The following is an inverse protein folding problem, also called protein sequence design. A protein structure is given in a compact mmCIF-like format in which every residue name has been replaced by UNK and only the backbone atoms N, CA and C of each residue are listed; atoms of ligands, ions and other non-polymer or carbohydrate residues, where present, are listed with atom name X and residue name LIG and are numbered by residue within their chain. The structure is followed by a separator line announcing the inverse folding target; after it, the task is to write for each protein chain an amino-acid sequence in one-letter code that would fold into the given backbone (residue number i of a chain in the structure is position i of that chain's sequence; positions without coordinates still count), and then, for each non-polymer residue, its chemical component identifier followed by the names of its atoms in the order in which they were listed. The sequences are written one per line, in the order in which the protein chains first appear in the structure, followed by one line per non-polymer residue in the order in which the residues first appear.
data_IF_156809587765
#
_entry.id   IF_156809587765
#
_cell.length_a   1.000
_cell.length_b   1.000
_cell.length_c   1.000
_cell.angle_alpha   90.00
_cell.angle_beta   90.00
_cell.angle_gamma   90.00
#
_symmetry.space_group_name_H-M   'P 1'
#
loop_
_entity.id
_entity.type
_entity.pdbx_description
1 polymer ?
#
# COMPACT_ATOMS: atom_id res chain seq x y z
N UNK A 1 0.03 -7.59 8.10
CA UNK A 1 -0.76 -8.39 8.83
C UNK A 1 -1.46 -9.07 8.45
N UNK A 2 -1.13 -10.51 8.02
CA UNK A 2 -2.21 -11.23 7.35
C UNK A 2 -3.24 -11.85 8.10
N UNK A 3 -3.16 -12.29 9.70
CA UNK A 3 -3.91 -12.61 10.67
C UNK A 3 -4.82 -11.97 11.15
N UNK A 4 -4.21 -10.46 10.96
CA UNK A 4 -5.77 -9.33 10.89
C UNK A 4 -6.39 -9.04 10.23
N UNK A 5 -5.96 -9.51 8.78
CA UNK A 5 -7.00 -8.86 7.61
C UNK A 5 -7.61 -10.10 7.59
N UNK A 6 -7.08 -11.57 8.43
CA UNK A 6 -8.59 -12.89 8.20
C UNK A 6 -9.43 -12.48 9.42
N UNK A 7 -8.49 -11.98 10.65
CA UNK A 7 -9.52 -11.70 11.44
C UNK A 7 -10.70 -9.96 11.82
N UNK A 8 -10.22 -9.24 10.54
CA UNK A 8 -10.59 -8.21 10.88
C UNK A 8 -10.78 -7.68 12.12
N UNK A 9 -9.64 -7.63 12.61
CA UNK A 9 -8.80 -7.09 14.14
C UNK A 9 -7.59 -6.76 13.35
N UNK A 10 -6.74 -5.75 14.21
CA UNK A 10 -5.22 -6.03 14.65
C UNK A 10 -5.10 -7.11 15.76
N UNK A 11 -3.82 -8.33 14.85
CA UNK A 11 -3.45 -9.11 15.39
C UNK A 11 -2.05 -9.19 16.16
N UNK A 12 -0.80 -8.62 14.95
CA UNK A 12 0.51 -8.45 14.91
C UNK A 12 0.89 -6.80 16.02
N UNK A 13 0.17 -6.30 16.68
CA UNK A 13 0.50 -5.28 17.20
C UNK A 13 1.73 -5.18 18.08
N UNK A 14 2.27 -6.55 18.73
CA UNK A 14 3.61 -6.49 19.65
C UNK A 14 4.36 -7.25 18.46
N UNK A 15 4.42 -7.31 17.40
CA UNK A 15 5.75 -7.05 16.16
C UNK A 15 5.62 -5.63 15.91
N UNK A 16 4.40 -4.94 15.74
CA UNK A 16 4.66 -3.57 15.01
C UNK A 16 5.24 -2.96 16.39
N UNK A 17 5.21 -2.88 17.14
CA UNK A 17 5.46 -2.43 18.87
C UNK A 17 7.33 -2.25 18.81
N UNK A 18 7.18 -3.83 18.31
CA UNK A 18 8.66 -4.30 18.48
C UNK A 18 9.94 -3.67 17.41
N UNK A 19 9.07 -3.70 16.39
CA UNK A 19 9.98 -3.09 14.75
C UNK A 19 10.20 -1.57 15.18
N UNK A 20 9.16 -0.94 15.52
CA UNK A 20 9.15 0.86 15.80
C UNK A 20 9.75 0.98 16.53
N UNK A 21 9.71 0.51 17.78
CA UNK A 21 11.25 0.61 19.06
C UNK A 21 12.36 0.17 18.95
N UNK A 22 12.60 -1.06 18.25
CA UNK A 22 14.17 -1.68 18.22
C UNK A 22 14.72 -1.18 17.15
N UNK A 23 13.71 -0.35 15.88
CA UNK A 23 14.53 0.23 14.48
C UNK A 23 14.39 1.88 14.55
N UNK A 24 15.31 2.32 13.58
CA UNK A 24 14.45 3.39 12.82
C UNK A 24 13.22 3.37 11.69
N UNK A 25 13.09 2.74 10.99
CA UNK A 25 12.21 2.40 10.29
C UNK A 25 10.69 2.97 10.64
N UNK A 26 10.45 3.45 9.27
CA UNK A 26 9.15 4.29 9.19
C UNK A 26 8.22 3.06 9.32
N UNK A 27 7.40 2.55 9.73
CA UNK A 27 6.52 1.47 9.30
C UNK A 27 5.43 1.64 8.65
N UNK A 28 4.59 1.28 8.13
CA UNK A 28 3.37 1.10 7.04
C UNK A 28 2.62 -0.13 7.44
N UNK A 29 1.21 -0.23 8.30
CA UNK A 29 1.19 -1.24 9.19
C UNK A 29 -0.89 -1.47 8.31
N UNK A 30 -0.75 -2.66 7.71
CA UNK A 30 -2.18 -3.26 7.11
C UNK A 30 -2.44 -4.32 7.80
N UNK A 31 -3.57 -4.31 7.38
CA UNK A 31 -4.54 -5.63 7.89
C UNK A 31 -5.10 -5.90 9.20
N UNK A 32 -6.75 -5.42 9.47
CA UNK A 32 -7.40 -5.73 10.21
C UNK A 32 -8.50 -4.36 11.00
N UNK A 33 -7.87 -3.60 10.39
CA UNK A 33 -8.19 -1.90 10.31
C UNK A 33 -9.70 -1.86 9.97
N UNK A 34 -10.61 -2.10 10.70
CA UNK A 34 -11.96 -2.05 11.03
C UNK A 34 -12.44 -0.93 11.67
N UNK A 35 -11.68 -0.30 12.04
CA UNK A 35 -13.04 0.56 12.96
C UNK A 35 -11.67 1.32 13.61
N UNK A 36 -12.27 2.79 13.96
CA UNK A 36 -11.49 3.81 14.79
C UNK A 36 -10.21 3.64 15.64
N UNK A 37 -10.80 2.77 16.88
CA UNK A 37 -10.33 2.16 17.73
C UNK A 37 -9.09 1.20 17.15
N UNK A 38 -9.36 0.54 16.09
CA UNK A 38 -8.47 -0.88 15.80
C UNK A 38 -7.14 0.50 14.87
N UNK A 39 -7.31 1.56 14.27
CA UNK A 39 -6.92 2.84 13.60
C UNK A 39 -5.76 3.35 14.65
N UNK A 40 -6.49 3.77 15.75
CA UNK A 40 -5.44 4.42 16.58
C UNK A 40 -4.57 3.46 17.69
N UNK A 41 -4.98 2.15 17.88
CA UNK A 41 -4.05 0.76 18.36
C UNK A 41 -2.76 0.93 17.77
N UNK A 42 -3.29 1.31 16.06
CA UNK A 42 -2.13 0.61 15.25
C UNK A 42 -0.86 2.13 15.44
N UNK A 43 -1.57 3.13 15.03
CA UNK A 43 -0.45 4.50 15.73
C UNK A 43 -0.02 4.11 17.05
N UNK A 44 -0.62 4.07 18.02
CA UNK A 44 -0.20 4.13 19.90
C UNK A 44 1.01 2.73 19.68
N UNK A 45 0.79 1.38 18.46
CA UNK A 45 1.63 0.44 18.55
C UNK A 45 2.87 1.08 17.35
N UNK A 46 2.83 2.29 17.46
CA UNK A 46 4.29 3.01 16.97
C UNK A 46 4.24 2.61 15.52
N UNK A 47 3.18 2.64 14.13
CA UNK A 47 3.30 3.13 13.51
C UNK A 47 3.06 4.88 12.59
N UNK A 48 3.83 4.37 11.79
CA UNK A 48 4.38 5.53 11.05
C UNK A 48 2.87 5.88 10.36
N UNK A 49 2.27 4.97 9.63
CA UNK A 49 1.06 5.00 8.46
C UNK A 49 0.70 3.94 8.67
N UNK A 50 -1.10 4.06 8.29
CA UNK A 50 -1.94 2.91 8.25
C UNK A 50 -2.44 2.68 7.01
N UNK A 51 -2.43 1.39 6.42
CA UNK A 51 -3.17 1.23 5.00
C UNK A 51 -4.19 0.70 5.81
N UNK A 52 -5.25 1.05 5.00
CA UNK A 52 -6.31 0.83 4.69
C UNK A 52 -6.99 0.42 3.28
N UNK A 53 -7.24 -0.82 3.24
CA UNK A 53 -8.03 -1.01 1.79
C UNK A 53 -9.58 -1.46 1.74
N UNK A 54 -9.88 -2.37 2.49
CA UNK A 54 -11.71 -2.73 2.43
C UNK A 54 -12.67 -2.15 3.13
N UNK A 55 -12.03 -1.39 4.44
CA UNK A 55 -13.09 0.03 4.50
C UNK A 55 -13.27 1.00 4.32
N UNK A 56 -12.37 1.27 3.09
CA UNK A 56 -12.19 2.07 2.06
C UNK A 56 -13.53 1.81 0.99
N UNK A 57 -13.68 0.96 0.81
CA UNK A 57 -14.96 0.27 -0.55
C UNK A 57 -16.01 0.00 0.87
N UNK A 58 -15.91 0.03 1.79
CA UNK A 58 -17.71 -0.96 2.54
C UNK A 58 -17.87 0.02 3.26
N UNK A 59 -17.42 1.02 3.74
CA UNK A 59 -17.71 2.20 4.61
C UNK A 59 -16.88 3.38 4.13
N UNK A 60 -17.00 3.89 2.97
CA UNK A 60 -16.40 5.30 2.33
C UNK A 60 -16.15 6.20 3.41
N UNK A 61 -17.62 6.55 3.86
CA UNK A 61 -17.55 7.78 4.64
C UNK A 61 -16.80 7.68 6.08
N UNK A 62 -16.96 6.39 6.58
CA UNK A 62 -15.69 6.26 8.18
C UNK A 62 -13.87 6.58 7.24
N UNK A 63 -13.51 6.15 6.59
CA UNK A 63 -12.65 6.46 5.66
C UNK A 63 -12.45 7.74 5.45
N UNK A 64 -13.38 8.70 4.95
CA UNK A 64 -13.43 10.00 4.53
C UNK A 64 -13.24 10.74 5.93
N UNK A 65 -13.92 10.33 7.08
CA UNK A 65 -13.77 11.29 8.23
C UNK A 65 -12.34 10.59 8.81
N UNK A 66 -12.08 9.23 8.93
CA UNK A 66 -10.82 8.66 9.31
C UNK A 66 -9.46 9.89 8.41
N UNK A 67 -9.61 10.32 6.98
CA UNK A 67 -8.86 11.16 6.33
C UNK A 67 -8.81 12.63 6.86
N UNK A 68 -10.12 12.81 7.18
CA UNK A 68 -10.31 14.31 7.94
C UNK A 68 -9.30 14.41 9.15
N UNK A 69 -9.50 13.46 10.26
CA UNK A 69 -9.23 13.67 11.27
C UNK A 69 -7.36 13.13 11.44
N UNK A 70 -7.12 12.10 10.59
CA UNK A 70 -5.11 11.37 10.93
C UNK A 70 -4.59 12.19 9.50
N UNK A 71 -5.70 12.94 8.49
CA UNK A 71 -4.73 13.15 7.67
C UNK A 71 -3.94 12.25 6.35
N UNK A 72 -3.79 12.67 5.02
CA UNK A 72 -3.16 11.58 3.96
C UNK A 72 -2.19 11.32 4.11
N UNK A 73 -1.16 12.26 4.61
CA UNK A 73 -0.04 11.77 5.62
C UNK A 73 0.38 10.29 6.43
N UNK A 74 -1.05 10.16 6.93
CA UNK A 74 -0.76 9.24 8.02
C UNK A 74 -1.49 7.67 7.54
N UNK A 75 -2.74 8.11 6.45
CA UNK A 75 -3.35 6.88 6.03
C UNK A 75 -3.00 6.93 4.70
N UNK A 76 -3.00 5.72 4.61
CA UNK A 76 -2.75 4.94 2.51
C UNK A 76 -4.02 3.71 2.55
N UNK A 77 -4.52 4.37 1.40
CA UNK A 77 -5.39 3.53 0.28
C UNK A 77 -5.05 1.82 -0.27
N UNK A 78 -5.21 1.25 0.37
CA UNK A 78 -5.02 0.16 -0.19
C UNK A 78 -5.70 -0.28 -1.09
N UNK A 79 -5.40 -0.38 -2.86
CA UNK A 79 -6.19 -0.67 -3.64
C UNK A 79 -5.51 -1.98 -4.69
N UNK A 80 -5.73 -3.37 -3.81
CA UNK A 80 -5.51 -4.78 -4.17
C UNK A 80 -6.20 -4.84 -6.01
N UNK A 81 -5.64 -4.66 -6.83
CA UNK A 81 -6.47 -5.28 -8.54
C UNK A 81 -6.38 -6.42 -8.53
N UNK A 82 -7.61 -6.83 -9.10
CA UNK A 82 -7.88 -8.18 -9.69
C UNK A 82 -8.60 -7.93 -10.89
N UNK A 83 -8.28 -8.25 -12.41
CA UNK A 83 -8.96 -7.92 -13.19
C UNK A 83 -9.49 -6.57 -13.41
N UNK A 84 -8.92 -5.68 -13.17
CA UNK A 84 -9.11 -4.45 -12.99
C UNK A 84 -10.18 -3.85 -12.24
N UNK A 85 -10.59 -4.83 -11.39
CA UNK A 85 -11.50 -3.94 -10.24
C UNK A 85 -10.65 -4.22 -8.81
N UNK A 86 -10.95 -3.73 -7.70
CA UNK A 86 -10.53 -3.49 -6.40
C UNK A 86 -11.02 -4.75 -6.13
N UNK A 87 -10.45 -5.59 -5.47
CA UNK A 87 -10.25 -6.74 -4.40
C UNK A 87 -10.55 -6.38 -2.90
N UNK A 88 -11.51 -6.93 -2.04
CA UNK A 88 -11.38 -6.79 -1.22
C UNK A 88 -11.25 -7.86 0.14
N UNK A 89 -11.52 -8.12 1.70
CA UNK A 89 -11.28 -8.94 2.72
C UNK A 89 -10.30 -10.11 2.12
N UNK A 90 -9.09 -9.21 2.45
CA UNK A 90 -8.10 -10.22 1.96
C UNK A 90 -7.67 -11.13 0.54
N UNK A 91 -8.45 -10.51 -0.65
CA UNK A 91 -8.80 -11.09 -1.66
C UNK A 91 -9.39 -11.68 -2.10
N UNK A 92 -10.49 -12.04 -1.11
CA UNK A 92 -11.56 -13.09 -1.03
C UNK A 92 -12.75 -12.81 -1.92
N UNK A 93 -13.36 -11.45 -1.82
CA UNK A 93 -14.02 -10.65 -2.48
C UNK A 93 -13.76 -9.62 -3.54
N UNK A 94 -14.39 -9.26 -4.79
CA UNK A 94 -14.18 -8.27 -6.01
C UNK A 94 -15.21 -7.39 -5.76
N UNK A 95 -15.16 -6.42 -5.52
CA UNK A 95 -15.95 -4.76 -5.57
C UNK A 95 -16.35 -4.63 -6.99
N UNK A 96 -16.76 -3.96 -7.44
CA UNK A 96 -17.19 -3.83 -8.51
C UNK A 96 -16.52 -2.20 -9.25
N UNK A 97 -16.12 -1.76 -8.18
CA UNK A 97 -14.85 -0.76 -8.22
C UNK A 97 -13.62 -0.21 -8.64
N UNK A 98 -13.18 0.08 -9.38
CA UNK A 98 -12.10 0.45 -10.36
C UNK A 98 -10.69 1.10 -9.37
N UNK A 99 -9.52 0.85 -9.76
CA UNK A 99 -8.35 1.70 -8.58
C UNK A 99 -8.87 3.32 -9.07
N UNK A 100 -9.54 3.85 -10.28
CA UNK A 100 -9.12 4.97 -10.58
C UNK A 100 -10.58 5.17 -9.90
N UNK A 101 -11.82 4.80 -10.12
CA UNK A 101 -12.55 5.27 -8.92
C UNK A 101 -12.37 5.80 -7.60
N UNK A 102 -11.60 4.57 -6.89
CA UNK A 102 -11.74 4.45 -5.75
C UNK A 102 -10.80 5.92 -5.44
N UNK A 103 -9.60 5.76 -5.63
CA UNK A 103 -8.83 7.26 -5.72
C UNK A 103 -9.28 8.24 -5.96
N UNK A 104 -10.26 8.55 -7.20
CA UNK A 104 -11.07 10.26 -7.53
C UNK A 104 -12.22 10.33 -6.56
N UNK A 105 -12.52 8.85 -5.80
CA UNK A 105 -13.42 9.73 -4.50
C UNK A 105 -12.52 10.22 -3.19
N UNK A 106 -11.46 9.52 -3.43
CA UNK A 106 -10.63 10.13 -2.13
C UNK A 106 -9.45 11.23 -2.08
N UNK A 107 -8.65 11.77 -3.63
CA UNK A 107 -8.18 12.58 -3.68
C UNK A 107 -8.57 13.80 -3.08
N UNK A 108 -10.00 14.21 -3.49
CA UNK A 108 -10.50 15.50 -3.10
C UNK A 108 -10.88 15.82 -1.92
N UNK A 109 -10.41 14.72 -0.83
CA UNK A 109 -10.50 14.27 0.85
C UNK A 109 -9.08 14.35 1.29
N UNK A 110 -8.40 14.90 0.63
CA UNK A 110 -7.20 14.69 0.92
C UNK A 110 -6.20 13.55 0.62
N UNK A 111 -6.40 12.35 0.33
CA UNK A 111 -6.10 11.68 -0.07
C UNK A 111 -4.31 11.95 -0.30
N UNK A 112 -3.48 11.63 0.19
CA UNK A 112 -1.96 11.67 -0.50
C UNK A 112 -1.14 10.80 -0.97
N UNK A 113 -1.96 9.32 -0.44
CA UNK A 113 -1.13 7.87 -0.91
C UNK A 113 -1.47 6.97 -1.14
N UNK A 114 -1.47 6.10 -2.30
CA UNK A 114 -2.22 4.46 -2.42
C UNK A 114 -1.27 3.62 -2.91
N UNK A 115 -1.37 2.51 -2.16
CA UNK A 115 -1.25 1.36 -2.21
C UNK A 115 -1.40 0.57 -3.27
N UNK A 116 -0.96 0.62 -5.26
CA UNK A 116 -1.95 -0.16 -5.74
C UNK A 116 -0.99 -1.90 -5.80
N UNK A 117 -1.88 -2.65 -5.42
CA UNK A 117 -0.85 -3.74 -5.84
C UNK A 117 -1.44 -5.07 -6.68
N UNK A 118 -1.13 -5.24 -7.77
CA UNK A 118 -1.37 -5.91 -8.83
C UNK A 118 -1.30 -7.79 -7.84
N UNK A 119 -2.65 -8.18 -7.76
CA UNK A 119 -2.59 -9.15 -7.17
C UNK A 119 -2.48 -10.30 -7.92
N UNK A 120 -2.24 -11.11 -9.35
CA UNK A 120 -2.36 -11.55 -10.25
C UNK A 120 -0.81 -11.77 -10.56
N UNK A 121 -0.22 -11.24 -10.18
CA UNK A 121 1.52 -10.76 -10.67
C UNK A 121 2.16 -11.12 -9.26
N UNK A 122 1.61 -10.81 -7.79
CA UNK A 122 1.96 -10.79 -6.54
C UNK A 122 2.87 -12.02 -5.59
N UNK A 123 3.97 -11.73 -5.69
CA UNK A 123 4.84 -13.36 -5.13
C UNK A 123 4.95 -13.90 -6.55
N UNK A 124 4.56 -13.32 -7.88
CA UNK A 124 5.28 -14.36 -8.93
C UNK A 124 6.39 -13.97 -9.82
N UNK A 125 6.94 -13.30 -8.96
CA UNK A 125 8.63 -12.26 -9.71
C UNK A 125 8.43 -12.66 -11.79
N UNK A 126 7.36 -11.71 -12.09
CA UNK A 126 6.96 -11.77 -13.28
C UNK A 126 6.71 -10.61 -13.87
N UNK A 127 7.32 -9.45 -13.34
CA UNK A 127 7.50 -7.89 -13.98
C UNK A 127 6.16 -7.50 -13.13
N UNK A 128 6.24 -6.03 -13.67
CA UNK A 128 5.04 -5.24 -13.65
C UNK A 128 4.15 -4.33 -14.57
N UNK A 129 3.20 -3.75 -14.33
CA UNK A 129 2.57 -3.01 -15.51
C UNK A 129 3.27 -1.37 -15.38
N UNK A 130 4.66 -1.15 -15.93
CA UNK A 130 4.43 0.33 -15.54
C UNK A 130 3.60 1.57 -16.22
N UNK A 131 3.08 0.91 -17.58
CA UNK A 131 2.21 1.43 -17.90
C UNK A 131 0.91 1.91 -17.42
N UNK A 132 0.57 1.03 -17.00
CA UNK A 132 -0.32 1.15 -16.29
C UNK A 132 -0.78 2.32 -14.78
N UNK A 133 0.45 1.75 -13.92
CA UNK A 133 0.81 2.51 -12.96
C UNK A 133 1.00 4.46 -13.38
N UNK A 134 1.67 4.60 -14.46
CA UNK A 134 2.16 5.67 -14.99
C UNK A 134 0.98 6.31 -15.40
N UNK A 135 -0.12 5.49 -16.43
CA UNK A 135 -1.40 6.65 -16.33
C UNK A 135 -2.14 6.86 -15.15
N UNK A 136 -2.41 5.68 -14.27
CA UNK A 136 -3.01 6.38 -12.78
C UNK A 136 -2.41 7.22 -12.35
N UNK A 137 -1.00 7.24 -12.10
CA UNK A 137 -0.04 8.65 -11.42
C UNK A 137 -0.54 9.85 -11.97
N UNK A 138 -0.16 9.89 -13.95
CA UNK A 138 -1.03 11.08 -14.64
C UNK A 138 -2.36 11.44 -14.42
N UNK A 139 -3.31 10.52 -13.80
CA UNK A 139 -4.53 10.82 -13.85
C UNK A 139 -4.37 11.68 -12.42
N UNK A 140 -3.52 11.32 -11.34
CA UNK A 140 -3.98 12.03 -9.83
C UNK A 140 -2.49 12.15 -9.56
N UNK A 141 -1.87 13.28 -10.10
CA UNK A 141 -0.61 13.66 -9.92
C UNK A 141 -0.42 14.24 -8.90
N UNK A 142 -1.55 14.50 -7.58
CA UNK A 142 -1.52 14.96 -6.28
C UNK A 142 -1.41 13.70 -5.17
N UNK A 143 -1.26 12.96 -5.59
CA UNK A 143 -1.81 11.48 -5.10
C UNK A 143 -0.67 10.81 -5.87
N UNK A 144 0.18 9.95 -4.43
CA UNK A 144 1.69 9.07 -4.80
C UNK A 144 1.35 7.58 -5.24
N UNK A 145 1.15 6.87 -5.84
CA UNK A 145 1.28 5.92 -6.26
C UNK A 145 2.36 4.77 -5.58
N UNK A 146 2.08 3.97 -5.20
CA UNK A 146 3.25 2.76 -4.82
C UNK A 146 2.92 1.64 -5.31
N UNK A 147 4.00 1.32 -6.30
CA UNK A 147 3.21 -0.10 -6.84
C UNK A 147 3.69 -1.16 -6.14
N UNK A 148 2.61 -2.37 -5.93
CA UNK A 148 3.20 -3.37 -5.61
C UNK A 148 2.40 -4.76 -6.43
N UNK A 149 3.42 -5.59 -6.27
CA UNK A 149 3.65 -6.86 -7.03
C UNK A 149 3.55 -7.13 -8.25
N UNK A 150 4.87 -8.33 -8.49
CA UNK A 150 5.97 -8.84 -9.38
C UNK A 150 6.79 -8.31 -9.60
N UNK A 151 7.22 -7.23 -8.84
CA UNK A 151 8.86 -6.39 -8.89
C UNK A 151 10.15 -7.87 -8.70
N UNK A 152 10.43 -8.29 -9.81
CA UNK A 152 11.28 -9.13 -9.92
C UNK A 152 12.96 -9.39 -9.82
N UNK A 153 13.34 -7.52 -10.15
CA UNK A 153 15.04 -6.81 -10.48
C UNK A 153 15.05 -5.80 -10.44
N UNK A 154 16.08 -5.52 -10.64
CA UNK A 154 16.29 -4.13 -10.66
C UNK A 154 15.77 -3.37 -11.77
N UNK A 155 15.86 -4.07 -13.35
CA UNK A 155 15.19 -3.52 -14.34
C UNK A 155 14.00 -2.95 -13.69
N UNK A 156 12.55 -4.26 -13.54
CA UNK A 156 11.45 -3.74 -13.10
C UNK A 156 11.58 -2.52 -12.09
N UNK A 157 12.35 -1.84 -11.42
CA UNK A 157 12.45 -0.69 -11.04
C UNK A 157 13.03 0.52 -11.31
N UNK A 158 13.93 0.11 -12.44
CA UNK A 158 14.31 1.39 -13.19
C UNK A 158 13.53 1.77 -14.36
N UNK A 159 12.50 1.00 -14.98
CA UNK A 159 11.39 0.98 -15.87
C UNK A 159 10.70 1.75 -15.21
N UNK A 160 9.67 1.66 -13.92
CA UNK A 160 9.00 2.47 -12.96
C UNK A 160 9.59 3.92 -12.87
N UNK A 161 11.09 3.92 -12.03
CA UNK A 161 11.27 5.12 -12.13
C UNK A 161 11.14 6.30 -13.52
N UNK A 162 11.33 5.64 -14.59
CA UNK A 162 11.46 5.70 -15.90
C UNK A 162 10.35 6.09 -16.22
N UNK A 163 9.28 5.41 -15.66
CA UNK A 163 7.67 5.94 -16.20
C UNK A 163 7.47 7.09 -15.14
N UNK A 164 8.48 7.73 -14.14
CA UNK A 164 8.01 8.78 -13.07
C UNK A 164 7.46 7.80 -11.95
N UNK A 165 7.26 6.99 -11.50
CA UNK A 165 6.56 5.99 -10.87
C UNK A 165 7.85 6.26 -9.38
N UNK A 166 7.87 6.64 -8.16
CA UNK A 166 8.92 6.86 -7.24
C UNK A 166 8.56 6.14 -6.30
N UNK A 167 7.58 5.06 -5.68
CA UNK A 167 7.14 4.19 -5.05
C UNK A 167 7.05 3.57 -5.05
N UNK A 168 7.92 1.97 -4.99
CA UNK A 168 7.16 0.60 -4.76
C UNK A 168 7.90 -0.21 -3.43
N UNK A 169 7.04 -1.57 -3.90
CA UNK A 169 7.22 -2.20 -2.53
C UNK A 169 8.17 -3.87 -3.49
N UNK A 170 9.11 -3.94 -2.51
CA UNK A 170 9.73 -5.09 -3.11
C UNK A 170 9.80 -5.89 -1.90
N UNK A 171 9.43 -6.97 -2.19
CA UNK A 171 8.90 -8.05 -1.29
C UNK A 171 9.52 -9.15 -1.31
N UNK A 172 8.98 -10.69 -2.44
CA UNK A 172 9.65 -11.51 -2.74
C UNK A 172 11.16 -11.44 -2.92
N UNK A 173 11.26 -10.79 -4.30
CA UNK A 173 12.65 -10.65 -4.92
C UNK A 173 13.76 -10.36 -3.89
N UNK A 174 13.31 -9.60 -2.75
CA UNK A 174 14.75 -8.98 -1.28
C UNK A 174 14.77 -10.64 -0.42
N UNK A 175 13.35 -11.00 -0.34
CA UNK A 175 13.57 -12.39 0.67
C UNK A 175 14.19 -13.62 -0.09
N UNK A 176 14.22 -13.56 -1.52
CA UNK A 176 15.03 -14.64 -2.32
C UNK A 176 16.09 -14.46 -2.94
N UNK A 177 16.60 -13.49 -2.67
CA UNK A 177 17.61 -12.53 -3.17
C UNK A 177 17.98 -12.37 -4.58
N UNK A 178 17.36 -11.65 -4.99
CA UNK A 178 17.13 -11.38 -6.49
C UNK A 178 17.22 -10.36 -6.58
N UNK A 179 17.04 -9.41 -5.57
CA UNK A 179 17.54 -7.83 -5.30
C UNK A 179 18.16 -8.03 -3.89
N UNK A 180 18.70 -7.31 -3.83
CA UNK A 180 20.00 -7.02 -2.80
C UNK A 180 19.87 -5.65 -2.30
N UNK A 181 19.78 -5.11 -0.89
CA UNK A 181 19.75 -4.52 -0.13
C UNK A 181 21.02 -3.66 -0.61
N UNK A 182 22.18 -3.88 -1.56
CA UNK A 182 23.10 -2.72 -1.87
C UNK A 182 22.80 -1.99 -3.31
N UNK A 183 21.78 -2.98 -3.48
CA UNK A 183 20.99 -2.36 -5.15
C UNK A 183 20.30 -1.16 -4.81
N UNK A 184 19.56 -1.96 -3.29
CA UNK A 184 18.44 -0.67 -3.47
C UNK A 184 18.93 0.58 -2.91
N UNK A 185 20.30 0.33 -2.29
CA UNK A 185 20.32 1.49 -1.56
C UNK A 185 21.01 2.64 -2.47
N UNK A 186 21.18 2.71 -3.98
CA UNK A 186 21.62 2.84 -5.08
C UNK A 186 20.18 3.72 -5.34
N UNK A 187 19.03 3.58 -5.10
CA UNK A 187 17.65 4.05 -5.35
C UNK A 187 17.24 5.06 -4.50
N UNK A 188 17.95 5.63 -3.15
CA UNK A 188 17.47 6.13 -2.38
C UNK A 188 18.04 7.24 -2.72
N UNK A 189 17.73 8.44 -2.22
CA UNK A 189 18.35 10.26 -2.19
C UNK A 189 19.21 9.83 -1.22
N UNK A 190 20.35 10.17 -1.11
CA UNK A 190 21.33 10.18 -0.23
C UNK A 190 22.07 8.93 0.26
N UNK A 191 22.80 7.84 -0.52
CA UNK A 191 22.85 6.92 0.13
C UNK A 191 24.42 6.89 -0.16
#
# INVERSE_FOLDING_TARGET
DLDGAKASEPRNLAVLERVATKTTLEVQYGGGIKSRGALRSVFDAGASRAICGSIAVREPESFAEWLAEFGGGKLILGADIRDGAVAVQGWTERSEMTAQELIARFAPQGLAQVICTDIARDGMLCGTSAEFYAGLQGQFPGVEITVSGGIASMTDIEALDGAGLRSVIVGKALYEGHITLEELKRCLPNA
#
